data_IF_449475451468
#
_entry.id   IF_449475451468
#
_cell.length_a   1.000
_cell.length_b   1.000
_cell.length_c   1.000
_cell.angle_alpha   90.00
_cell.angle_beta   90.00
_cell.angle_gamma   90.00
#
_symmetry.space_group_name_H-M   'P 1'
#
loop_
_entity.id
_entity.type
_entity.pdbx_description
1 polymer ?
#
# COMPACT_ATOMS: atom_id res chain seq x y z
N UNK A 1 -4.86 15.70 13.22
CA UNK A 1 -4.06 14.96 13.62
C UNK A 1 -3.69 14.12 12.54
N UNK A 2 -2.38 14.09 11.93
CA UNK A 2 -2.21 13.22 10.49
C UNK A 2 -1.04 12.04 10.87
N UNK A 3 -1.18 11.03 10.41
CA UNK A 3 0.05 9.92 9.76
C UNK A 3 1.30 10.17 9.59
N UNK A 4 2.29 10.25 10.14
CA UNK A 4 3.44 10.21 9.31
C UNK A 4 4.12 8.71 8.91
N UNK A 5 4.06 8.63 7.54
CA UNK A 5 4.22 7.61 6.69
C UNK A 5 5.29 7.43 6.48
N UNK A 6 6.27 6.31 5.89
CA UNK A 6 7.36 6.49 5.18
C UNK A 6 7.06 5.93 4.46
N UNK A 7 7.74 6.02 3.36
CA UNK A 7 7.83 6.00 1.50
C UNK A 7 7.31 5.19 0.79
N UNK A 8 6.29 5.39 -0.21
CA UNK A 8 5.73 3.98 -0.67
C UNK A 8 7.08 3.51 -1.37
N UNK A 9 6.34 2.07 -1.39
CA UNK A 9 6.96 1.05 -2.63
C UNK A 9 6.13 0.31 -3.31
N UNK A 10 5.23 -0.26 -2.98
CA UNK A 10 4.63 -1.37 -3.67
C UNK A 10 3.13 -0.69 -4.06
N UNK A 11 2.79 -0.75 -5.40
CA UNK A 11 1.84 -0.07 -6.05
C UNK A 11 0.87 -0.86 -6.90
N UNK A 12 -0.67 -0.81 -6.53
CA UNK A 12 -1.40 -1.53 -7.61
C UNK A 12 -2.34 -0.85 -7.56
N UNK A 13 -3.13 -0.92 -9.43
CA UNK A 13 -3.62 -0.39 -9.65
C UNK A 13 -5.31 -1.50 -10.16
N UNK A 14 -6.33 -1.05 -9.67
CA UNK A 14 -7.46 -1.35 -9.68
C UNK A 14 -8.13 -1.78 -11.07
N UNK A 15 -8.57 -2.83 -11.54
CA UNK A 15 -8.96 -3.36 -12.86
C UNK A 15 -9.78 -2.01 -13.09
N UNK A 16 -10.48 -1.56 -12.54
CA UNK A 16 -11.56 -0.19 -13.31
C UNK A 16 -10.69 1.08 -13.37
N UNK A 17 -9.38 0.68 -13.29
CA UNK A 17 -8.23 1.77 -13.09
C UNK A 17 -8.38 3.40 -11.69
N UNK A 18 -9.51 3.04 -11.15
CA UNK A 18 -10.42 4.08 -10.46
C UNK A 18 -9.55 4.03 -8.93
N UNK A 19 -8.84 3.21 -8.38
CA UNK A 19 -8.07 3.12 -6.93
C UNK A 19 -6.79 2.26 -7.59
N UNK A 20 -5.86 3.28 -6.38
CA UNK A 20 -4.39 2.75 -6.28
C UNK A 20 -4.22 2.41 -4.91
N UNK A 21 -3.56 1.47 -5.18
CA UNK A 21 -3.19 1.11 -3.28
C UNK A 21 -1.78 0.87 -3.30
N UNK A 22 -1.45 1.61 -1.77
CA UNK A 22 -0.06 2.06 -1.89
C UNK A 22 0.58 0.85 -0.25
N UNK A 23 1.57 0.18 -0.84
CA UNK A 23 2.39 -0.42 0.72
C UNK A 23 3.58 0.55 0.97
N UNK A 24 4.18 0.36 2.27
CA UNK A 24 5.64 0.74 2.52
C UNK A 24 6.28 -0.48 2.80
N UNK A 25 6.46 -1.72 2.43
CA UNK A 25 7.18 -2.09 3.11
C UNK A 25 7.95 -2.84 2.02
N UNK A 26 9.55 -2.93 1.53
CA UNK A 26 10.22 -3.84 0.64
C UNK A 26 10.51 -5.11 0.93
N UNK A 27 11.22 -5.00 2.08
CA UNK A 27 11.92 -6.47 2.34
C UNK A 27 12.77 -6.33 3.62
N UNK A 28 12.31 -7.11 4.67
CA UNK A 28 12.17 -7.03 6.20
C UNK A 28 13.83 -6.57 6.42
N UNK A 29 14.70 -7.14 5.85
CA UNK A 29 16.81 -6.21 6.08
C UNK A 29 16.80 -5.62 5.18
N UNK A 30 16.30 -4.36 4.43
CA UNK A 30 16.65 -3.32 3.37
C UNK A 30 15.69 -2.69 4.25
N UNK A 31 14.21 -2.52 5.00
CA UNK A 31 13.30 -1.92 5.42
C UNK A 31 14.68 -1.34 7.07
N UNK A 32 14.75 -2.54 7.95
CA UNK A 32 15.53 -2.49 8.96
C UNK A 32 16.57 -1.05 8.63
N UNK A 33 17.13 -1.27 7.30
CA UNK A 33 18.56 -0.22 7.12
C UNK A 33 18.12 1.22 7.16
N UNK A 34 16.78 1.09 6.50
CA UNK A 34 16.32 2.74 5.81
C UNK A 34 15.52 3.20 6.61
N UNK A 35 14.73 2.35 7.24
CA UNK A 35 13.34 2.57 7.91
C UNK A 35 13.20 1.59 9.37
N UNK A 36 14.23 1.59 10.14
CA UNK A 36 14.39 1.06 11.43
C UNK A 36 12.81 0.82 12.13
N UNK A 37 11.85 1.61 12.16
CA UNK A 37 10.97 2.25 12.91
C UNK A 37 9.71 2.00 11.86
N UNK A 38 9.62 1.30 10.92
CA UNK A 38 8.57 0.90 9.91
C UNK A 38 8.95 -0.43 10.28
N UNK A 39 9.46 -1.34 10.66
CA UNK A 39 9.93 -2.84 10.99
C UNK A 39 9.36 -2.79 12.78
N UNK A 40 9.64 -1.83 13.41
CA UNK A 40 9.07 -1.92 15.12
C UNK A 40 7.74 -1.11 14.85
N UNK A 41 7.00 -0.59 13.48
CA UNK A 41 5.64 0.41 13.85
C UNK A 41 4.75 -0.78 13.01
N UNK A 42 5.35 -1.63 12.20
CA UNK A 42 4.31 -2.29 10.99
C UNK A 42 4.33 -1.41 9.72
N UNK A 43 4.29 -1.89 9.15
CA UNK A 43 3.35 -1.28 7.63
C UNK A 43 2.35 -1.18 7.63
N UNK A 44 1.45 -0.22 6.39
CA UNK A 44 0.28 0.99 6.33
C UNK A 44 0.29 0.80 5.02
N UNK A 45 -1.51 0.80 4.60
CA UNK A 45 -1.88 0.54 3.27
C UNK A 45 -2.31 1.74 3.39
N UNK A 46 -2.36 2.46 1.95
CA UNK A 46 -3.60 3.67 2.08
C UNK A 46 -4.04 3.24 0.00
N UNK A 47 -5.44 3.84 -0.01
CA UNK A 47 -5.86 4.39 -1.11
C UNK A 47 -5.93 5.34 -1.45
N UNK A 48 -5.35 5.69 -2.85
CA UNK A 48 -5.36 6.57 -4.01
C UNK A 48 -6.79 6.58 -4.87
N UNK A 49 -7.53 7.22 -4.93
CA UNK A 49 -8.53 7.87 -5.77
C UNK A 49 -8.15 8.36 -7.42
N UNK A 50 -8.16 7.94 -7.90
CA UNK A 50 -7.58 8.13 -9.51
C UNK A 50 -9.09 8.79 -10.17
N UNK A 51 -9.05 10.15 -10.44
CA UNK A 51 -10.00 10.37 -11.53
C UNK A 51 -9.32 10.37 -12.73
N UNK A 52 -10.38 8.98 -13.94
CA UNK A 52 -10.04 9.11 -14.81
C UNK A 52 -10.97 9.88 -15.81
N UNK A 53 -11.23 11.08 -15.70
CA UNK A 53 -12.50 11.91 -16.05
C UNK A 53 -11.41 13.48 -16.64
N UNK A 54 -10.94 13.78 -15.12
CA UNK A 54 -10.32 14.74 -15.67
C UNK A 54 -8.86 14.69 -15.25
N UNK A 55 -8.26 13.73 -14.90
CA UNK A 55 -7.06 13.61 -13.91
C UNK A 55 -6.54 14.06 -12.98
N UNK A 56 -5.89 13.41 -12.13
CA UNK A 56 -5.66 13.28 -11.11
C UNK A 56 -5.39 12.49 -10.02
N UNK A 57 -4.83 12.38 -8.76
CA UNK A 57 -4.67 11.65 -7.58
C UNK A 57 -4.94 12.09 -6.19
N UNK A 58 -6.06 11.63 -5.73
CA UNK A 58 -5.87 12.19 -4.12
C UNK A 58 -6.09 10.75 -3.12
N UNK A 59 -5.85 11.15 -1.98
CA UNK A 59 -5.46 9.92 -0.92
C UNK A 59 -7.11 9.72 -0.31
N UNK A 60 -7.22 8.88 -0.26
CA UNK A 60 -8.48 8.59 0.09
C UNK A 60 -8.24 8.99 1.79
N UNK A 61 -9.63 9.27 2.49
CA UNK A 61 -9.33 9.67 3.99
C UNK A 61 -9.88 8.42 4.29
N UNK A 62 -10.77 8.10 4.07
CA UNK A 62 -11.88 6.67 4.27
C UNK A 62 -11.04 5.18 4.60
N UNK A 63 -9.92 5.05 3.78
CA UNK A 63 -9.11 3.87 3.72
C UNK A 63 -7.89 3.96 4.26
N UNK A 64 -7.46 3.50 5.34
CA UNK A 64 -6.14 2.99 5.95
C UNK A 64 -6.12 1.80 6.90
N UNK A 65 -5.15 1.69 6.66
CA UNK A 65 -5.31 0.07 7.46
C UNK A 65 -3.37 -0.31 7.86
N UNK A 66 -3.08 -0.80 8.69
CA UNK A 66 -2.65 -0.33 10.17
C UNK A 66 -2.33 -1.95 10.54
N UNK A 67 -0.84 -1.89 9.43
CA UNK A 67 -0.51 -3.69 10.14
C UNK A 67 0.94 -3.68 11.69
N UNK A 68 0.64 -2.55 12.08
CA UNK A 68 1.16 -2.20 13.53
C UNK A 68 0.39 -3.13 14.28
N UNK A 69 -0.78 -3.33 14.55
CA UNK A 69 -1.81 -3.42 15.47
C UNK A 69 -2.51 -5.12 15.15
N UNK A 70 -1.47 -5.65 14.14
CA UNK A 70 -1.61 -7.21 14.33
C UNK A 70 -1.65 -8.27 15.70
N UNK A 71 -2.26 -9.16 15.65
CA UNK A 71 -2.61 -9.92 16.91
C UNK A 71 -0.44 -10.51 17.45
N UNK A 72 -0.14 -10.39 16.75
CA UNK A 72 1.18 -11.43 16.66
C UNK A 72 2.74 -10.65 16.84
N UNK A 73 1.86 -8.93 16.66
CA UNK A 73 2.94 -8.14 16.61
C UNK A 73 3.04 -7.50 15.01
N UNK A 74 4.23 -6.01 14.76
CA UNK A 74 3.85 -5.50 13.81
C UNK A 74 4.42 -6.30 12.90
N UNK A 75 3.33 -6.06 11.48
CA UNK A 75 3.15 -7.09 10.35
C UNK A 75 3.88 -5.68 9.49
N UNK A 76 4.96 -6.47 8.21
CA UNK A 76 5.18 -5.74 7.03
C UNK A 76 4.47 -6.28 6.12
N UNK A 77 3.95 -5.52 5.30
CA UNK A 77 3.00 -5.61 4.07
C UNK A 77 3.72 -5.21 2.51
N UNK A 78 3.85 -6.02 1.93
CA UNK A 78 4.75 -6.02 0.61
C UNK A 78 3.31 -6.20 -0.56
N UNK A 79 3.04 -7.11 -0.81
CA UNK A 79 2.34 -7.80 -1.95
C UNK A 79 0.66 -7.08 -1.42
N UNK A 80 -0.32 -6.46 -2.68
CA UNK A 80 -1.53 -6.89 -2.85
C UNK A 80 -2.12 -7.76 -3.30
N UNK A 81 -3.16 -8.38 -3.66
CA UNK A 81 -3.70 -9.36 -4.75
C UNK A 81 -5.35 -9.38 -4.97
N UNK A 82 -5.75 -8.51 -6.08
CA UNK A 82 -7.44 -8.78 -6.29
C UNK A 82 -7.65 -9.92 -6.36
N UNK A 83 -8.65 -10.95 -5.41
CA UNK A 83 -9.61 -11.55 -5.95
C UNK A 83 -10.29 -11.33 -7.46
N UNK A 84 -9.79 -12.45 -8.00
CA UNK A 84 -10.39 -12.06 -9.70
C UNK A 84 -9.15 -11.35 -10.74
N UNK A 85 -7.85 -10.97 -10.21
CA UNK A 85 -6.97 -10.48 -11.09
C UNK A 85 -6.86 -9.17 -10.83
N UNK A 86 -5.85 -8.63 -11.41
CA UNK A 86 -5.02 -7.22 -11.35
C UNK A 86 -4.63 -6.95 -11.94
N UNK A 87 -4.19 -5.30 -12.98
CA UNK A 87 -3.36 -5.21 -13.51
C UNK A 87 -1.97 -5.24 -13.73
N UNK A 88 -1.40 -6.18 -12.62
CA UNK A 88 -0.05 -7.01 -12.05
C UNK A 88 0.31 -8.15 -12.64
N UNK A 89 -0.75 -9.24 -12.79
CA UNK A 89 -0.77 -10.23 -12.83
C UNK A 89 -1.84 -10.49 -13.82
N UNK A 90 -2.38 -9.74 -14.49
CA UNK A 90 -2.76 -10.23 -15.83
C UNK A 90 -2.10 -10.53 -17.11
N UNK A 91 -1.61 -11.49 -17.84
CA UNK A 91 -0.60 -11.15 -19.06
C UNK A 91 -2.01 -11.55 -19.81
N UNK A 92 -2.61 -10.89 -20.86
CA UNK A 92 -3.53 -10.88 -22.45
C UNK A 92 -2.36 -11.35 -22.87
N UNK A 93 -2.91 -12.76 -23.43
CA UNK A 93 -2.36 -13.38 -24.98
C UNK A 93 -2.95 -13.13 -25.62
#
# INVERSE_FOLDING_TARGET
MGHRLRGPQMIQLSLDAKRLFVTNSVFCPRDRQFYPALVEKGGHMLQIDVDTAKGGLAINPNFFVDFGAEPDGPSLVHETRYPGGDCTFDIWI
#
